data_IF_484957333244
#
_entry.id   IF_484957333244
#
_cell.length_a   1.000
_cell.length_b   1.000
_cell.length_c   1.000
_cell.angle_alpha   90.00
_cell.angle_beta   90.00
_cell.angle_gamma   90.00
#
_symmetry.space_group_name_H-M   'P 1'
#
loop_
_entity.id
_entity.type
_entity.pdbx_description
1 polymer ?
#
# COMPACT_ATOMS: atom_id res chain seq x y z
N UNK A 1 -69.02 -23.52 33.11
CA UNK A 1 -69.30 -22.78 31.69
C UNK A 1 -68.25 -22.15 30.73
N UNK A 2 -68.70 -23.15 30.10
CA UNK A 2 -67.93 -23.26 28.81
C UNK A 2 -68.13 -22.75 27.64
N UNK A 3 -67.64 -21.41 26.89
CA UNK A 3 -68.17 -21.24 25.61
C UNK A 3 -69.04 -19.92 25.99
N UNK A 4 -68.31 -18.71 25.68
CA UNK A 4 -68.78 -17.97 24.99
C UNK A 4 -68.04 -16.37 25.42
N UNK A 5 -66.85 -16.78 24.82
CA UNK A 5 -65.15 -15.53 24.58
C UNK A 5 -65.07 -15.97 23.17
N UNK A 6 -66.56 -15.26 22.38
CA UNK A 6 -66.19 -14.78 20.89
C UNK A 6 -64.91 -15.08 20.15
N UNK A 7 -65.38 -16.31 18.67
CA UNK A 7 -64.80 -16.56 17.90
C UNK A 7 -64.71 -14.81 17.35
N UNK A 8 -65.83 -14.07 17.02
CA UNK A 8 -65.52 -12.53 16.77
C UNK A 8 -64.25 -11.59 17.28
N UNK A 9 -64.31 -11.80 18.81
CA UNK A 9 -62.95 -10.95 19.22
C UNK A 9 -61.29 -11.77 18.38
N UNK A 10 -61.73 -12.76 17.92
CA UNK A 10 -59.93 -13.31 17.62
C UNK A 10 -60.38 -12.87 16.15
N UNK A 11 -61.65 -12.93 15.31
CA UNK A 11 -61.17 -12.49 13.93
C UNK A 11 -60.95 -11.17 13.90
N UNK A 12 -61.47 -10.38 14.68
CA UNK A 12 -61.65 -9.02 15.09
C UNK A 12 -60.28 -8.40 15.66
N UNK A 13 -59.35 -8.81 16.51
CA UNK A 13 -57.88 -8.77 16.54
C UNK A 13 -56.80 -9.29 15.54
N UNK A 14 -57.42 -10.10 14.64
CA UNK A 14 -56.96 -10.90 13.49
C UNK A 14 -57.22 -9.31 12.40
N UNK A 15 -57.84 -9.30 12.35
CA UNK A 15 -58.18 -8.02 11.24
C UNK A 15 -57.69 -6.54 11.52
N UNK A 16 -57.39 -6.25 12.84
CA UNK A 16 -56.70 -5.48 13.82
C UNK A 16 -55.23 -5.41 13.34
N UNK A 17 -54.53 -7.13 13.73
CA UNK A 17 -53.09 -6.80 13.58
C UNK A 17 -52.56 -7.00 11.90
N UNK A 18 -53.96 -7.46 11.10
CA UNK A 18 -53.75 -6.93 9.75
C UNK A 18 -54.32 -5.82 9.42
N UNK A 19 -54.86 -4.67 10.17
CA UNK A 19 -55.06 -3.05 9.64
C UNK A 19 -53.64 -2.81 10.01
N UNK A 20 -53.34 -3.11 11.41
CA UNK A 20 -52.07 -2.42 11.79
C UNK A 20 -50.54 -3.02 11.03
N UNK A 21 -50.29 -4.38 10.63
CA UNK A 21 -49.31 -4.70 9.36
C UNK A 21 -49.64 -3.97 8.02
N UNK A 22 -50.70 -3.89 7.59
CA UNK A 22 -50.90 -3.30 6.27
C UNK A 22 -50.60 -1.88 6.79
N UNK A 23 -50.61 -0.92 7.49
CA UNK A 23 -50.76 0.27 7.30
C UNK A 23 -49.40 0.53 8.34
N UNK A 24 -48.36 -0.68 8.71
CA UNK A 24 -47.13 -0.69 8.81
C UNK A 24 -46.42 -0.53 7.65
N UNK A 25 -46.83 -2.14 6.30
CA UNK A 25 -46.93 -2.41 4.97
C UNK A 25 -46.86 -0.95 4.55
N UNK A 26 -47.83 -0.14 4.54
CA UNK A 26 -48.09 0.99 3.61
C UNK A 26 -46.40 2.42 4.04
N UNK A 27 -46.17 2.03 5.33
CA UNK A 27 -44.86 3.13 5.86
C UNK A 27 -43.94 2.71 5.55
N UNK A 28 -43.36 0.98 5.10
CA UNK A 28 -42.52 0.65 4.77
C UNK A 28 -42.24 -0.60 3.66
N UNK A 29 -43.31 -0.43 3.16
CA UNK A 29 -42.36 -1.29 1.65
C UNK A 29 -41.23 -0.90 0.72
N UNK A 30 -40.16 -1.75 0.66
CA UNK A 30 -39.22 -1.72 0.07
C UNK A 30 -39.65 -1.27 -1.29
N UNK A 31 -39.40 0.18 -2.03
CA UNK A 31 -39.79 0.17 -2.91
C UNK A 31 -38.72 -0.11 -3.94
N UNK A 32 -39.03 -0.88 -5.11
CA UNK A 32 -38.23 -1.27 -6.44
C UNK A 32 -37.79 0.04 -6.99
N UNK A 33 -37.02 -0.50 -7.83
CA UNK A 33 -36.39 0.23 -8.86
C UNK A 33 -37.34 0.72 -9.57
N UNK A 34 -38.39 0.60 -10.47
CA UNK A 34 -39.38 1.07 -11.14
C UNK A 34 -40.24 1.53 -10.29
N UNK A 35 -40.59 1.64 -9.11
CA UNK A 35 -41.64 2.90 -7.93
C UNK A 35 -40.69 3.78 -7.68
N UNK A 36 -39.28 3.66 -7.35
CA UNK A 36 -38.21 4.63 -7.58
C UNK A 36 -38.38 5.72 -8.83
N UNK A 37 -37.94 5.27 -9.36
CA UNK A 37 -38.39 5.61 -11.01
C UNK A 37 -39.52 6.55 -11.34
N UNK A 38 -40.22 5.78 -11.41
CA UNK A 38 -41.61 6.05 -11.51
C UNK A 38 -41.98 7.53 -10.52
N UNK A 39 -41.87 7.28 -9.15
CA UNK A 39 -42.22 8.64 -8.16
C UNK A 39 -40.90 9.40 -8.53
N UNK A 40 -39.82 9.69 -9.08
CA UNK A 40 -39.00 10.99 -9.38
C UNK A 40 -39.22 11.23 -10.92
N UNK A 41 -39.79 10.57 -12.23
CA UNK A 41 -40.43 11.19 -12.72
C UNK A 41 -41.74 11.98 -12.65
N UNK A 42 -42.60 10.97 -11.96
CA UNK A 42 -43.97 11.64 -11.81
C UNK A 42 -44.00 12.87 -10.84
N UNK A 43 -43.12 13.11 -10.10
CA UNK A 43 -42.40 14.46 -9.12
C UNK A 43 -42.40 15.61 -10.31
N UNK A 44 -41.38 14.98 -11.31
CA UNK A 44 -41.12 16.13 -12.01
C UNK A 44 -41.75 16.73 -13.36
N UNK A 45 -42.97 15.48 -13.80
CA UNK A 45 -44.06 15.83 -14.08
C UNK A 45 -45.19 16.57 -13.93
N UNK A 46 -45.33 16.37 -12.42
CA UNK A 46 -46.44 17.69 -11.51
C UNK A 46 -45.68 18.63 -10.95
N UNK A 47 -44.55 18.84 -10.82
CA UNK A 47 -44.31 20.46 -10.56
C UNK A 47 -43.92 21.31 -11.96
N UNK A 48 -44.34 22.53 -11.57
CA UNK A 48 -44.29 23.29 -13.00
C UNK A 48 -42.61 24.02 -12.81
N UNK A 49 -42.49 24.06 -11.85
CA UNK A 49 -40.77 24.58 -11.56
C UNK A 49 -39.85 23.62 -11.97
N UNK A 50 -40.28 21.97 -12.46
CA UNK A 50 -39.10 21.53 -13.22
C UNK A 50 -39.24 21.42 -14.26
N UNK A 51 -38.56 21.26 -15.29
CA UNK A 51 -38.21 21.20 -16.85
C UNK A 51 -37.99 20.10 -17.67
N UNK A 52 -36.99 19.41 -16.71
CA UNK A 52 -36.12 18.28 -17.14
C UNK A 52 -35.72 17.35 -15.99
N UNK A 53 -35.72 16.15 -16.32
CA UNK A 53 -34.79 14.89 -15.40
C UNK A 53 -33.80 14.58 -16.32
N UNK A 54 -32.49 14.48 -15.92
CA UNK A 54 -31.48 13.00 -16.46
C UNK A 54 -31.20 11.93 -15.03
N UNK A 55 -30.77 11.12 -15.17
CA UNK A 55 -29.94 10.16 -14.22
C UNK A 55 -28.15 10.22 -14.88
N UNK A 56 -27.46 10.46 -13.87
CA UNK A 56 -26.41 10.23 -13.92
C UNK A 56 -25.87 8.82 -12.90
N UNK A 57 -24.39 8.81 -13.49
CA UNK A 57 -24.21 7.69 -12.29
C UNK A 57 -23.61 6.12 -12.40
N UNK A 58 -23.42 5.46 -11.59
CA UNK A 58 -23.75 3.88 -11.70
C UNK A 58 -25.02 2.97 -12.54
N UNK A 59 -26.26 4.07 -12.67
CA UNK A 59 -27.09 3.23 -12.81
C UNK A 59 -27.35 3.62 -14.50
N UNK A 60 -26.39 4.36 -15.16
CA UNK A 60 -26.59 4.75 -16.72
C UNK A 60 -25.16 3.75 -17.17
N UNK A 61 -24.09 3.12 -16.18
CA UNK A 61 -23.39 2.30 -16.72
C UNK A 61 -23.39 1.26 -17.10
N UNK A 62 -23.45 0.57 -18.34
CA UNK A 62 -24.07 -0.59 -18.16
C UNK A 62 -22.75 -1.69 -18.13
N UNK A 63 -21.62 -1.32 -17.58
CA UNK A 63 -20.63 -1.88 -17.26
C UNK A 63 -20.49 -1.87 -15.72
N UNK A 64 -21.13 -1.31 -14.64
CA UNK A 64 -21.62 -1.34 -13.46
C UNK A 64 -21.72 -2.34 -12.63
N UNK A 65 -21.53 -3.03 -11.44
CA UNK A 65 -22.81 -3.72 -11.16
C UNK A 65 -23.92 -3.65 -10.78
N UNK A 66 -24.97 -4.39 -11.50
CA UNK A 66 -26.59 -3.72 -11.23
C UNK A 66 -26.52 -4.60 -9.95
N UNK A 67 -27.04 -3.99 -8.93
CA UNK A 67 -27.06 -4.29 -7.28
C UNK A 67 -28.03 -3.27 -6.73
N UNK A 68 -28.36 -3.77 -5.35
CA UNK A 68 -28.95 -2.98 -4.47
C UNK A 68 -28.25 -1.98 -3.78
N UNK A 69 -27.31 -1.61 -4.06
CA UNK A 69 -26.55 -0.25 -2.93
C UNK A 69 -26.13 0.41 -4.22
N UNK A 70 -26.78 0.36 -5.48
CA UNK A 70 -27.01 1.31 -6.33
C UNK A 70 -27.36 2.68 -6.36
N UNK A 71 -26.78 3.94 -5.92
CA UNK A 71 -27.70 5.13 -5.79
C UNK A 71 -28.74 5.71 -6.63
N UNK A 72 -29.16 6.43 -6.48
CA UNK A 72 -29.85 6.90 -7.89
C UNK A 72 -29.51 8.68 -7.99
N UNK A 73 -28.84 8.39 -8.98
CA UNK A 73 -27.89 10.17 -8.93
C UNK A 73 -29.42 11.07 -9.74
N UNK A 74 -29.59 11.73 -9.56
CA UNK A 74 -30.72 12.40 -9.85
C UNK A 74 -30.47 13.68 -10.46
N UNK A 75 -30.81 14.28 -11.78
CA UNK A 75 -30.75 16.29 -11.66
C UNK A 75 -32.12 16.55 -12.40
N UNK A 76 -32.28 17.31 -11.60
CA UNK A 76 -33.96 18.13 -12.24
C UNK A 76 -33.18 19.30 -12.79
N UNK A 77 -33.82 19.53 -14.05
CA UNK A 77 -33.79 20.81 -14.21
C UNK A 77 -34.34 21.70 -14.24
N UNK A 78 -34.38 23.02 -13.36
CA UNK A 78 -35.19 24.06 -12.89
C UNK A 78 -34.99 25.04 -13.57
N UNK A 79 -36.16 25.93 -13.22
CA UNK A 79 -35.64 27.53 -13.55
C UNK A 79 -35.26 28.60 -12.61
N UNK A 80 -34.76 27.93 -11.48
CA UNK A 80 -34.33 28.83 -9.89
C UNK A 80 -34.03 28.16 -9.42
N UNK A 81 -33.33 27.80 -8.43
CA UNK A 81 -32.94 27.01 -6.74
C UNK A 81 -33.57 27.64 -5.53
N UNK A 82 -33.77 28.94 -5.63
CA UNK A 82 -34.17 29.35 -4.99
C UNK A 82 -35.24 29.14 -4.30
N UNK A 83 -36.65 28.74 -4.97
CA UNK A 83 -38.12 28.33 -4.18
C UNK A 83 -38.00 27.08 -3.39
N UNK A 84 -37.02 26.24 -3.90
CA UNK A 84 -36.86 25.12 -3.32
C UNK A 84 -35.63 25.18 -2.06
N UNK A 85 -34.88 25.96 -2.02
CA UNK A 85 -33.74 25.93 -1.26
C UNK A 85 -34.64 26.78 0.17
N UNK A 86 -35.74 28.03 -0.24
CA UNK A 86 -36.23 28.72 0.80
C UNK A 86 -37.46 27.59 1.79
N UNK A 87 -37.97 26.30 0.77
CA UNK A 87 -39.00 25.35 1.14
C UNK A 87 -38.17 24.43 2.08
N UNK A 88 -37.77 24.19 2.73
CA UNK A 88 -36.98 22.83 3.30
C UNK A 88 -37.58 22.29 3.02
N UNK A 89 -39.09 21.91 3.54
CA UNK A 89 -40.17 20.79 3.25
C UNK A 89 -40.57 20.29 2.26
N UNK A 90 -40.65 20.90 1.02
CA UNK A 90 -40.29 20.39 -0.45
C UNK A 90 -40.12 18.84 -0.65
N UNK A 91 -38.87 18.50 -0.10
CA UNK A 91 -38.16 17.40 -0.16
C UNK A 91 -39.12 16.27 0.47
N UNK A 92 -40.14 16.19 1.34
CA UNK A 92 -40.77 15.44 1.58
C UNK A 92 -41.77 14.74 0.86
N UNK A 93 -41.96 14.97 -0.40
CA UNK A 93 -42.65 14.40 -1.75
C UNK A 93 -41.75 13.44 -1.65
N UNK A 94 -41.11 13.13 -1.71
CA UNK A 94 -40.23 11.29 -1.77
C UNK A 94 -40.33 10.63 -0.78
N UNK A 95 -40.72 10.70 -0.02
CA UNK A 95 -40.88 10.04 1.50
C UNK A 95 -40.19 10.16 2.58
N UNK A 96 -40.42 9.31 3.31
CA UNK A 96 -39.57 9.04 4.53
C UNK A 96 -38.38 9.01 4.56
N UNK A 97 -37.34 9.86 5.27
CA UNK A 97 -36.02 9.83 5.30
C UNK A 97 -35.83 9.20 6.58
N UNK A 98 -34.35 8.26 6.60
CA UNK A 98 -33.83 8.32 7.70
C UNK A 98 -32.71 9.36 8.02
N UNK A 99 -31.77 9.58 7.46
CA UNK A 99 -31.08 10.94 7.47
C UNK A 99 -30.64 11.57 6.19
N UNK A 100 -30.27 13.00 5.94
CA UNK A 100 -30.14 13.52 4.46
C UNK A 100 -29.02 14.81 4.90
N UNK A 101 -28.34 14.92 3.93
CA UNK A 101 -27.30 16.03 3.77
C UNK A 101 -27.18 16.75 2.86
N UNK A 102 -27.21 18.49 3.16
CA UNK A 102 -27.53 19.49 2.06
C UNK A 102 -25.29 19.57 1.58
N UNK A 103 -24.97 19.15 0.45
CA UNK A 103 -23.22 19.13 0.16
C UNK A 103 -23.42 20.74 0.25
N UNK A 104 -24.42 21.85 -0.10
CA UNK A 104 -23.80 23.34 -0.56
C UNK A 104 -24.04 24.28 0.59
N UNK A 105 -24.72 23.59 1.81
CA UNK A 105 -24.77 24.09 3.01
C UNK A 105 -23.84 24.22 4.03
N UNK A 106 -22.71 23.76 3.57
CA UNK A 106 -21.47 23.62 4.24
C UNK A 106 -20.82 24.57 4.58
N UNK A 107 -20.33 25.07 6.21
CA UNK A 107 -20.10 26.40 6.45
C UNK A 107 -18.77 26.64 5.79
N UNK A 108 -18.78 28.12 5.83
CA UNK A 108 -17.37 28.18 5.24
C UNK A 108 -16.68 28.11 4.09
N UNK A 109 -17.47 27.21 2.81
CA UNK A 109 -17.07 27.00 1.31
C UNK A 109 -18.17 27.90 0.74
N UNK A 110 -17.77 28.24 0.07
CA UNK A 110 -18.51 28.99 -1.20
C UNK A 110 -19.12 28.18 -2.06
N UNK A 111 -20.31 28.03 -2.46
CA UNK A 111 -21.25 27.21 -3.63
C UNK A 111 -21.71 27.56 -4.57
N UNK A 112 -22.04 27.25 -5.31
CA UNK A 112 -23.02 27.70 -6.71
C UNK A 112 -24.23 27.66 -6.20
N UNK A 113 -24.69 27.68 -5.23
CA UNK A 113 -26.23 27.40 -4.67
C UNK A 113 -27.01 28.24 -5.39
N UNK A 114 -27.05 28.97 -6.04
CA UNK A 114 -28.03 29.63 -6.87
C UNK A 114 -28.36 28.80 -8.53
N UNK A 115 -27.15 28.27 -9.03
CA UNK A 115 -27.73 27.54 -10.03
C UNK A 115 -27.27 26.13 -10.18
N UNK A 116 -26.90 25.29 -8.96
CA UNK A 116 -26.74 23.90 -8.55
C UNK A 116 -27.00 24.01 -6.97
N UNK A 117 -27.83 22.99 -6.61
CA UNK A 117 -28.04 22.78 -4.89
C UNK A 117 -28.03 21.28 -5.08
N UNK A 118 -27.65 20.37 -4.17
CA UNK A 118 -27.88 19.30 -3.89
C UNK A 118 -28.42 18.91 -2.62
N UNK A 119 -29.56 17.61 -2.73
CA UNK A 119 -30.17 16.43 -1.50
C UNK A 119 -29.11 15.53 -1.77
N UNK A 120 -28.51 15.28 -0.57
CA UNK A 120 -28.66 13.50 -0.22
C UNK A 120 -28.87 12.93 0.53
N UNK A 121 -30.02 12.04 -0.04
CA UNK A 121 -30.57 11.40 0.96
C UNK A 121 -31.13 10.16 1.05
N UNK A 122 -30.92 9.58 2.24
CA UNK A 122 -30.98 7.89 2.62
C UNK A 122 -32.22 7.73 3.12
N UNK A 123 -33.82 6.61 2.16
CA UNK A 123 -34.44 6.79 2.53
C UNK A 123 -34.70 5.50 3.60
N UNK A 124 -36.02 5.06 4.66
CA UNK A 124 -36.54 4.29 5.72
C UNK A 124 -36.45 3.16 4.54
N UNK A 125 -36.56 2.75 3.44
CA UNK A 125 -36.50 1.56 2.85
C UNK A 125 -35.63 1.12 2.06
N UNK A 126 -34.47 2.06 2.45
CA UNK A 126 -33.03 1.51 2.09
C UNK A 126 -32.28 2.00 1.01
N UNK A 127 -33.47 2.69 -0.23
CA UNK A 127 -32.86 3.81 -1.34
C UNK A 127 -32.28 4.82 -1.04
N UNK A 128 -31.08 5.23 -1.56
CA UNK A 128 -30.14 6.58 -1.27
C UNK A 128 -30.81 6.93 -3.27
N UNK A 129 -31.32 8.44 -2.99
CA UNK A 129 -31.40 9.45 -3.74
C UNK A 129 -30.10 10.83 -3.47
N UNK A 130 -29.53 10.74 -4.28
CA UNK A 130 -28.54 11.72 -4.64
C UNK A 130 -29.08 12.87 -5.50
N UNK A 131 -29.71 13.82 -5.17
CA UNK A 131 -31.21 14.97 -6.13
C UNK A 131 -29.90 15.96 -6.43
N UNK A 132 -29.71 16.48 -7.39
CA UNK A 132 -29.37 18.01 -7.96
C UNK A 132 -30.15 18.99 -8.87
N UNK A 133 -30.37 20.13 -7.85
CA UNK A 133 -31.78 20.65 -8.50
C UNK A 133 -30.98 21.74 -9.41
N UNK A 134 -30.53 21.92 -10.97
CA UNK A 134 -29.71 22.59 -11.67
C UNK A 134 -30.52 23.83 -12.61
N UNK A 135 -30.25 25.06 -13.27
CA UNK A 135 -30.29 25.78 -13.76
C UNK A 135 -30.12 25.34 -15.31
N UNK A 136 -30.88 25.72 -16.12
CA UNK A 136 -30.98 25.14 -17.46
C UNK A 136 -29.26 25.34 -18.17
N UNK A 137 -29.04 26.75 -17.80
CA UNK A 137 -27.35 27.22 -18.21
C UNK A 137 -26.64 26.34 -17.56
N UNK A 138 -26.90 25.88 -16.38
CA UNK A 138 -25.84 25.65 -15.17
C UNK A 138 -25.42 23.84 -15.78
N UNK A 139 -26.85 23.62 -15.94
CA UNK A 139 -26.62 22.06 -16.86
C UNK A 139 -25.80 22.17 -18.18
N UNK A 140 -26.44 22.98 -19.15
CA UNK A 140 -25.95 22.79 -20.28
C UNK A 140 -24.06 23.00 -20.57
N UNK A 141 -23.06 23.24 -19.49
CA UNK A 141 -21.86 23.17 -19.79
C UNK A 141 -21.41 21.93 -18.98
N UNK A 142 -22.32 20.85 -18.72
CA UNK A 142 -21.52 19.76 -18.25
C UNK A 142 -22.43 18.77 -18.78
N UNK A 143 -23.40 18.63 -18.88
CA UNK A 143 -24.36 17.66 -19.32
C UNK A 143 -23.97 16.34 -21.14
N UNK A 144 -23.64 17.71 -21.87
CA UNK A 144 -22.63 16.55 -23.12
C UNK A 144 -21.39 15.93 -22.91
N UNK A 145 -20.83 16.86 -21.55
CA UNK A 145 -19.25 15.99 -20.95
C UNK A 145 -19.77 14.32 -19.74
N UNK A 146 -20.97 14.84 -19.30
CA UNK A 146 -20.87 13.70 -18.85
C UNK A 146 -21.66 11.99 -19.62
N UNK A 147 -20.43 11.16 -20.15
CA UNK A 147 -20.92 10.59 -20.65
C UNK A 147 -21.79 9.06 -19.85
N UNK A 148 -21.98 9.26 -18.69
CA UNK A 148 -22.97 8.30 -17.94
C UNK A 148 -24.18 9.25 -17.88
N UNK A 149 -24.52 9.84 -18.78
CA UNK A 149 -25.83 10.44 -18.82
C UNK A 149 -26.81 10.38 -19.59
N UNK A 150 -28.65 9.99 -18.69
CA UNK A 150 -29.13 9.51 -19.71
C UNK A 150 -30.48 10.15 -18.98
N UNK A 151 -31.76 10.81 -20.33
CA UNK A 151 -32.24 11.53 -20.12
C UNK A 151 -33.90 10.75 -19.82
N UNK A 152 -34.22 11.26 -18.58
CA UNK A 152 -35.73 10.61 -18.36
C UNK A 152 -36.95 11.85 -18.17
N UNK A 153 -36.47 12.65 -18.99
CA UNK A 153 -37.75 13.26 -19.11
C UNK A 153 -37.48 14.97 -19.54
N UNK A 154 -37.74 15.37 -20.86
CA UNK A 154 -37.76 16.66 -20.94
C UNK A 154 -39.02 17.46 -22.08
N UNK A 155 -39.61 18.23 -20.82
CA UNK A 155 -40.98 18.48 -21.07
C UNK A 155 -40.66 19.32 -22.28
N UNK A 156 -39.69 20.32 -22.79
CA UNK A 156 -39.64 21.51 -23.46
C UNK A 156 -38.65 21.56 -24.52
N UNK A 157 -38.01 20.09 -24.64
CA UNK A 157 -37.65 20.12 -25.83
C UNK A 157 -36.26 20.68 -25.71
N UNK A 158 -35.54 21.07 -24.25
CA UNK A 158 -34.78 22.08 -24.28
C UNK A 158 -33.32 21.13 -24.26
N UNK A 159 -33.16 20.41 -23.77
CA UNK A 159 -31.74 19.46 -23.97
C UNK A 159 -30.88 18.90 -25.38
N UNK A 160 -30.33 18.83 -25.33
CA UNK A 160 -29.39 18.34 -26.18
C UNK A 160 -29.90 16.56 -26.48
N UNK A 161 -29.41 16.37 -27.74
CA UNK A 161 -29.43 14.64 -28.12
C UNK A 161 -27.84 14.66 -27.48
N UNK A 162 -28.23 13.52 -26.15
CA UNK A 162 -27.13 12.90 -25.94
C UNK A 162 -26.96 11.75 -25.75
N UNK A 163 -25.47 11.24 -26.37
CA UNK A 163 -24.72 9.33 -26.77
C UNK A 163 -25.68 9.01 -25.46
N UNK A 164 -25.28 7.40 -26.27
CA UNK A 164 -25.62 6.09 -25.41
C UNK A 164 -24.53 6.78 -24.75
N UNK A 165 -24.87 5.88 -22.83
CA UNK A 165 -24.10 6.04 -21.93
C UNK A 165 -23.43 5.14 -22.01
N UNK A 166 -21.62 5.11 -21.87
CA UNK A 166 -20.53 4.92 -21.59
C UNK A 166 -19.43 4.88 -20.46
N UNK A 167 -18.78 4.03 -20.31
CA UNK A 167 -17.75 4.64 -19.38
C UNK A 167 -16.46 4.84 -19.82
N UNK A 168 -16.76 5.36 -20.88
CA UNK A 168 -14.94 6.22 -22.27
C UNK A 168 -13.89 6.70 -20.86
N UNK A 169 -14.92 7.81 -19.99
CA UNK A 169 -14.37 8.79 -19.27
C UNK A 169 -13.33 7.97 -18.25
N UNK A 170 -13.76 6.85 -18.31
CA UNK A 170 -13.46 6.39 -16.80
C UNK A 170 -12.58 5.41 -17.11
N UNK A 171 -12.08 5.26 -18.53
CA UNK A 171 -11.00 4.48 -18.77
C UNK A 171 -9.61 4.84 -18.05
N UNK A 172 -8.74 3.92 -18.10
CA UNK A 172 -7.51 3.97 -17.72
C UNK A 172 -6.66 4.72 -18.63
N UNK A 173 -6.03 6.33 -18.57
CA UNK A 173 -5.65 6.89 -19.38
C UNK A 173 -4.10 6.01 -19.17
N UNK A 174 -3.72 6.18 -20.90
CA UNK A 174 -2.41 5.93 -21.00
C UNK A 174 -1.52 7.04 -20.55
N UNK A 175 -0.29 6.49 -19.83
CA UNK A 175 0.41 7.64 -19.26
C UNK A 175 1.27 8.00 -20.46
N UNK A 176 1.74 9.68 -20.28
CA UNK A 176 2.93 9.88 -20.84
C UNK A 176 3.95 9.33 -20.26
N UNK A 177 5.37 9.36 -20.66
CA UNK A 177 6.11 8.95 -20.64
C UNK A 177 7.04 9.59 -19.19
N UNK A 178 6.38 10.76 -19.05
CA UNK A 178 6.99 11.63 -17.56
C UNK A 178 6.23 11.09 -16.74
N UNK A 179 5.11 11.01 -16.96
CA UNK A 179 4.05 10.47 -15.78
C UNK A 179 4.65 8.93 -15.38
N UNK A 180 4.62 8.23 -16.21
CA UNK A 180 5.51 6.55 -16.26
C UNK A 180 6.72 6.76 -14.69
N UNK A 181 7.36 7.90 -15.30
CA UNK A 181 8.79 7.92 -14.56
C UNK A 181 8.52 8.53 -13.24
N UNK A 182 7.72 9.36 -13.36
CA UNK A 182 7.26 10.22 -12.25
C UNK A 182 6.74 9.21 -10.75
N UNK A 183 5.71 8.16 -11.59
CA UNK A 183 5.13 6.90 -10.55
C UNK A 183 5.78 6.36 -9.95
N UNK A 184 6.88 5.64 -11.18
CA UNK A 184 8.21 5.35 -10.30
C UNK A 184 8.89 5.97 -9.63
N UNK A 185 9.72 6.85 -9.25
CA UNK A 185 10.23 7.78 -8.70
C UNK A 185 9.38 8.16 -7.45
N UNK A 186 8.38 8.18 -7.59
CA UNK A 186 7.82 8.41 -6.27
C UNK A 186 7.28 7.47 -5.43
N UNK A 187 7.27 6.21 -5.94
CA UNK A 187 6.88 5.00 -5.47
C UNK A 187 8.08 4.77 -4.31
N UNK A 188 9.27 4.71 -5.28
CA UNK A 188 10.59 4.18 -5.01
C UNK A 188 11.51 5.17 -3.36
N UNK A 189 10.88 6.56 -3.75
CA UNK A 189 10.92 7.75 -2.53
C UNK A 189 10.26 7.78 -1.25
N UNK A 190 9.26 7.23 -1.60
CA UNK A 190 8.14 7.03 -0.40
C UNK A 190 8.71 6.07 0.52
N UNK A 191 9.69 5.05 0.19
CA UNK A 191 10.00 4.33 1.01
C UNK A 191 11.16 4.73 2.23
N UNK A 192 11.40 5.48 1.82
CA UNK A 192 12.54 6.78 2.90
C UNK A 192 11.91 7.07 3.97
N UNK A 193 10.72 7.51 3.74
CA UNK A 193 9.58 7.75 5.18
C UNK A 193 9.39 6.67 5.59
N UNK A 194 8.84 5.89 4.77
CA UNK A 194 8.08 4.48 5.60
C UNK A 194 9.07 3.59 6.29
N UNK A 195 10.55 3.47 5.82
CA UNK A 195 11.77 2.69 6.72
C UNK A 195 12.00 3.45 7.96
N UNK A 196 12.03 4.56 7.46
CA UNK A 196 12.47 5.74 8.93
C UNK A 196 10.85 5.48 9.96
N UNK A 197 10.25 5.76 9.44
CA UNK A 197 8.65 5.78 10.49
C UNK A 197 9.20 4.42 11.11
N UNK A 198 9.05 3.43 10.75
CA UNK A 198 8.94 1.88 10.92
C UNK A 198 10.48 1.62 11.89
N UNK A 199 10.98 1.99 11.68
CA UNK A 199 12.58 2.03 12.66
C UNK A 199 12.11 2.82 13.87
N UNK A 200 11.34 4.00 13.94
CA UNK A 200 11.13 4.62 14.66
C UNK A 200 9.59 3.92 15.52
N UNK A 201 9.24 3.15 15.42
CA UNK A 201 7.60 2.76 15.89
C UNK A 201 6.70 3.97 15.47
N UNK A 202 6.99 4.61 14.68
CA UNK A 202 5.68 5.85 14.17
C UNK A 202 4.51 5.17 13.12
N UNK A 203 3.46 4.14 14.20
CA UNK A 203 2.53 3.43 13.36
C UNK A 203 1.49 4.03 12.32
N UNK A 204 0.89 5.12 12.77
CA UNK A 204 -0.01 5.44 12.00
C UNK A 204 0.52 6.79 10.88
N UNK A 205 1.34 7.53 10.98
CA UNK A 205 2.09 8.16 10.20
C UNK A 205 2.39 7.06 9.42
N UNK A 206 3.45 5.99 9.23
CA UNK A 206 3.48 5.19 8.53
C UNK A 206 2.09 4.18 7.75
N UNK A 207 0.85 4.49 8.23
CA UNK A 207 0.09 4.26 7.82
C UNK A 207 -0.59 4.92 7.00
N UNK A 208 -0.60 6.33 7.15
CA UNK A 208 -0.58 7.33 6.29
C UNK A 208 0.05 7.38 4.89
N UNK A 209 1.61 7.31 5.40
CA UNK A 209 2.28 7.29 3.99
C UNK A 209 2.31 6.38 3.21
N UNK A 210 1.80 4.83 3.76
CA UNK A 210 1.71 3.81 2.91
C UNK A 210 -0.08 4.51 1.90
N UNK A 211 -1.11 4.36 2.50
CA UNK A 211 -2.25 4.91 2.19
C UNK A 211 -2.56 6.36 1.42
N UNK A 212 -1.97 7.22 1.22
CA UNK A 212 -1.80 8.60 0.44
C UNK A 212 -0.91 8.93 -0.10
N UNK A 213 0.13 8.10 0.04
CA UNK A 213 1.60 8.34 -0.99
C UNK A 213 1.94 7.24 -1.81
N UNK A 214 2.56 6.32 -1.03
CA UNK A 214 3.25 4.61 -2.30
C UNK A 214 2.17 4.23 -2.22
N UNK A 215 0.66 3.60 -1.91
CA UNK A 215 -0.23 2.71 -2.59
C UNK A 215 -0.97 3.14 -3.86
N UNK A 216 -0.96 4.90 -3.42
CA UNK A 216 -1.84 5.12 -4.73
C UNK A 216 -0.68 5.08 -6.45
N UNK A 217 0.45 5.02 -5.92
CA UNK A 217 1.40 4.83 -7.24
C UNK A 217 1.27 3.42 -7.56
N UNK A 218 1.69 2.26 -6.07
CA UNK A 218 1.23 0.89 -7.14
C UNK A 218 -0.23 0.83 -7.62
N UNK A 219 -0.82 1.37 -7.26
CA UNK A 219 -2.39 1.42 -7.81
C UNK A 219 -2.56 1.98 -9.31
N UNK A 220 -1.60 2.95 -9.31
CA UNK A 220 -1.63 3.59 -10.88
C UNK A 220 -0.73 2.69 -11.76
N UNK A 221 0.40 2.12 -11.10
CA UNK A 221 0.82 1.19 -11.71
C UNK A 221 0.48 0.04 -12.30
N UNK A 222 -0.54 -0.58 -11.51
CA UNK A 222 -1.56 -1.73 -11.48
C UNK A 222 -2.39 -1.54 -12.87
N UNK A 223 -3.32 -0.50 -12.72
CA UNK A 223 -4.26 -0.03 -13.37
C UNK A 223 -3.44 -0.01 -15.02
N UNK A 224 -2.42 0.70 -15.30
CA UNK A 224 -1.64 1.12 -16.01
C UNK A 224 -0.96 -0.77 -16.45
N UNK A 225 -0.72 -1.55 -16.28
CA UNK A 225 -0.82 -3.05 -16.88
C UNK A 225 -2.09 -3.58 -16.95
N UNK A 226 -3.20 -3.18 -16.35
CA UNK A 226 -4.32 -3.33 -17.24
C UNK A 226 -4.43 -2.69 -18.30
N UNK A 227 -4.53 -1.57 -18.33
CA UNK A 227 -4.83 -1.01 -19.58
C UNK A 227 -3.79 -0.98 -20.63
N UNK A 228 -2.61 -1.61 -20.33
CA UNK A 228 -1.79 -1.87 -21.41
C UNK A 228 -2.17 -3.38 -22.14
N UNK A 229 -2.97 -4.15 -21.10
CA UNK A 229 -3.48 -5.46 -21.53
C UNK A 229 -4.75 -5.38 -22.32
N UNK A 230 -5.28 -4.85 -22.22
CA UNK A 230 -6.85 -4.34 -23.16
C UNK A 230 -6.58 -3.01 -23.39
N UNK A 231 -5.47 -2.47 -24.10
CA UNK A 231 -5.43 -1.66 -25.05
C UNK A 231 -6.35 0.09 -24.42
N UNK A 232 -6.21 0.36 -22.99
CA UNK A 232 -6.89 1.40 -22.59
C UNK A 232 -7.99 1.54 -22.96
N UNK A 233 -8.72 0.73 -23.40
CA UNK A 233 -10.39 0.55 -23.27
C UNK A 233 -11.09 -0.13 -22.11
N UNK A 234 -10.76 0.05 -21.31
CA UNK A 234 -11.48 -0.52 -20.09
C UNK A 234 -11.37 0.08 -18.63
N UNK A 235 -11.97 0.70 -17.83
CA UNK A 235 -12.11 1.22 -16.32
C UNK A 235 -11.92 0.18 -15.23
N UNK A 236 -10.95 0.16 -14.26
CA UNK A 236 -10.66 -0.60 -12.89
C UNK A 236 -11.26 -0.18 -12.06
N UNK A 237 -12.39 1.17 -11.90
CA UNK A 237 -13.03 1.44 -11.11
C UNK A 237 -12.11 2.75 -10.02
N UNK A 238 -12.76 3.30 -9.80
CA UNK A 238 -12.45 4.10 -8.70
C UNK A 238 -11.54 3.97 -7.89
N UNK A 239 -10.94 4.04 -6.87
CA UNK A 239 -9.42 3.12 -5.89
C UNK A 239 -9.20 1.69 -6.65
N UNK A 240 -9.96 1.20 -7.90
CA UNK A 240 -9.23 -0.09 -8.21
C UNK A 240 -9.94 -1.21 -7.73
N UNK A 241 -11.33 -1.03 -7.64
CA UNK A 241 -12.14 -1.70 -6.90
C UNK A 241 -12.42 -2.68 -8.29
N UNK A 242 -12.08 -2.42 -9.25
CA UNK A 242 -12.36 -3.66 -10.02
C UNK A 242 -11.33 -4.70 -10.44
N UNK A 243 -9.39 -3.84 -10.02
CA UNK A 243 -8.74 -5.05 -10.60
C UNK A 243 -8.79 -6.23 -10.35
N UNK A 244 -9.81 -7.13 -9.62
CA UNK A 244 -9.96 -8.25 -9.18
C UNK A 244 -10.51 -9.01 -10.59
N UNK A 245 -11.11 -8.24 -11.26
CA UNK A 245 -11.78 -8.51 -12.92
C UNK A 245 -10.36 -8.98 -14.23
N UNK A 246 -9.46 -8.03 -13.89
CA UNK A 246 -8.73 -7.99 -15.06
C UNK A 246 -6.70 -8.38 -14.32
N UNK A 247 -6.45 -8.52 -12.95
CA UNK A 247 -5.78 -9.18 -12.76
C UNK A 247 -5.56 -10.36 -12.49
N UNK A 248 -4.44 -11.47 -12.62
CA UNK A 248 -4.41 -12.79 -12.18
C UNK A 248 -4.49 -12.77 -10.81
N UNK A 249 -5.11 -13.88 -10.22
CA UNK A 249 -5.15 -14.19 -9.20
C UNK A 249 -4.17 -14.22 -8.44
N UNK A 250 -2.87 -14.26 -8.09
CA UNK A 250 -1.62 -14.40 -7.91
C UNK A 250 -1.41 -13.40 -7.81
N UNK A 251 -1.56 -12.49 -8.32
CA UNK A 251 -1.21 -10.92 -8.39
C UNK A 251 -2.61 -10.00 -7.65
N UNK A 252 -3.53 -10.32 -7.48
CA UNK A 252 -4.60 -9.94 -6.72
C UNK A 252 -4.06 -9.76 -5.63
N UNK A 253 -3.83 -11.23 -4.86
CA UNK A 253 -4.22 -11.68 -4.07
C UNK A 253 -2.31 -10.88 -3.10
N UNK A 254 -1.38 -10.56 -4.07
CA UNK A 254 -0.39 -9.85 -3.25
C UNK A 254 -0.67 -8.91 -3.06
N UNK A 255 -1.13 -7.91 -4.01
CA UNK A 255 -2.43 -6.44 -3.74
C UNK A 255 -3.02 -6.54 -2.26
N UNK A 256 -3.88 -7.69 -2.05
CA UNK A 256 -4.21 -7.66 -0.85
C UNK A 256 -3.33 -8.00 0.47
N UNK A 257 -2.46 -8.62 0.16
CA UNK A 257 -0.99 -8.85 1.06
C UNK A 257 -0.18 -7.01 1.51
N UNK A 258 -0.77 -6.17 0.74
CA UNK A 258 -0.16 -5.20 0.99
C UNK A 258 -1.08 -3.82 2.17
N UNK A 259 -2.40 -4.57 2.55
CA UNK A 259 -3.31 -4.24 2.89
C UNK A 259 -3.14 -4.81 5.21
N UNK A 260 -1.96 -4.18 5.34
CA UNK A 260 -1.56 -4.56 6.84
C UNK A 260 -2.29 -4.64 8.21
N UNK A 261 -2.30 -5.58 8.88
CA UNK A 261 -2.92 -4.93 10.58
C UNK A 261 -1.69 -3.40 10.91
N UNK A 262 -2.52 -2.67 11.52
CA UNK A 262 -1.30 -1.59 12.63
C UNK A 262 -0.48 -2.37 13.08
N UNK A 263 0.34 -3.07 13.13
CA UNK A 263 1.50 -4.01 13.49
C UNK A 263 2.54 -4.10 13.14
N UNK A 264 3.74 -3.34 13.37
CA UNK A 264 5.07 -3.58 12.55
C UNK A 264 5.48 -4.47 11.30
N UNK A 265 5.39 -5.89 12.19
CA UNK A 265 5.68 -7.09 11.17
C UNK A 265 5.38 -6.99 10.17
N UNK A 266 3.58 -6.97 10.33
CA UNK A 266 2.68 -6.70 9.11
C UNK A 266 3.06 -5.73 8.15
N UNK A 267 3.33 -4.76 8.63
CA UNK A 267 3.60 -3.71 7.72
C UNK A 267 5.21 -3.75 7.46
N UNK A 268 6.28 -3.74 8.22
CA UNK A 268 6.94 -4.35 7.20
C UNK A 268 6.94 -5.36 5.92
N UNK A 269 6.30 -6.68 5.90
CA UNK A 269 6.19 -7.75 5.30
C UNK A 269 5.16 -7.28 3.87
N UNK A 270 3.66 -6.16 4.29
CA UNK A 270 3.32 -5.32 3.12
C UNK A 270 4.00 -4.50 2.24
N UNK A 271 5.08 -3.71 2.84
CA UNK A 271 6.04 -2.91 2.29
C UNK A 271 6.90 -3.88 1.44
N UNK A 272 7.53 -4.74 1.67
CA UNK A 272 8.22 -5.69 0.87
C UNK A 272 7.63 -6.15 -0.64
N UNK A 273 6.39 -6.81 -0.15
CA UNK A 273 5.36 -7.05 -0.84
C UNK A 273 4.74 -5.99 -1.53
N UNK A 274 4.49 -4.81 -1.67
CA UNK A 274 4.74 -3.57 -2.45
C UNK A 274 5.50 -3.47 -3.18
N UNK A 275 7.07 -3.61 -2.90
CA UNK A 275 8.10 -3.04 -3.41
C UNK A 275 8.37 -4.39 -4.79
N UNK A 276 8.18 -5.65 -4.13
CA UNK A 276 8.08 -7.25 -4.84
C UNK A 276 7.32 -6.59 -6.21
N UNK A 277 6.00 -6.16 -6.13
CA UNK A 277 4.95 -6.02 -6.78
C UNK A 277 4.89 -5.14 -7.61
N UNK A 278 5.24 -3.69 -7.37
CA UNK A 278 5.67 -2.58 -7.78
C UNK A 278 6.77 -3.13 -8.90
N UNK A 279 7.60 -3.47 -8.83
CA UNK A 279 8.91 -3.61 -9.59
C UNK A 279 8.66 -4.39 -10.61
N UNK A 280 8.16 -5.85 -10.53
CA UNK A 280 7.35 -6.86 -11.31
C UNK A 280 6.44 -5.93 -12.52
N UNK A 281 5.66 -5.31 -11.79
CA UNK A 281 4.68 -4.67 -12.62
C UNK A 281 5.08 -3.60 -14.15
N UNK A 282 6.19 -2.42 -13.08
CA UNK A 282 6.37 -1.39 -13.10
C UNK A 282 7.66 -1.77 -15.14
N UNK A 283 8.33 -2.81 -14.57
CA UNK A 283 9.35 -3.31 -15.28
C UNK A 283 8.49 -3.90 -16.61
N UNK A 284 7.28 -4.52 -16.79
CA UNK A 284 6.12 -5.33 -17.46
C UNK A 284 5.93 -4.10 -18.54
N UNK A 285 5.02 -2.94 -17.73
CA UNK A 285 4.28 -1.60 -18.13
C UNK A 285 5.42 -0.77 -18.55
N UNK A 286 6.55 -0.57 -18.70
CA UNK A 286 7.47 0.18 -19.55
C UNK A 286 8.20 -0.82 -20.79
N UNK A 287 8.08 -1.57 -20.50
CA UNK A 287 8.34 -3.24 -21.49
C UNK A 287 7.80 -2.92 -22.76
N UNK A 288 5.78 -2.96 -22.25
CA UNK A 288 5.18 -2.80 -23.28
C UNK A 288 4.96 -1.84 -23.49
N UNK A 289 5.11 0.07 -23.18
CA UNK A 289 5.03 0.72 -23.47
C UNK A 289 6.62 1.26 -23.93
N UNK A 290 7.53 0.56 -24.50
CA UNK A 290 8.77 1.29 -24.37
C UNK A 290 9.30 2.44 -23.68
N UNK A 291 8.66 2.31 -22.50
CA UNK A 291 9.43 3.71 -21.76
C UNK A 291 10.41 2.66 -20.41
N UNK A 292 12.22 3.48 -20.66
CA UNK A 292 12.91 2.40 -19.74
C UNK A 292 12.50 3.00 -18.16
N UNK A 293 12.28 2.00 -17.82
CA UNK A 293 12.57 1.97 -16.02
C UNK A 293 13.81 1.71 -15.39
N UNK A 294 14.16 3.03 -14.48
CA UNK A 294 15.25 3.06 -13.78
C UNK A 294 15.06 1.63 -12.65
N UNK A 295 15.81 0.72 -13.11
CA UNK A 295 16.27 -0.69 -12.45
C UNK A 295 17.18 -0.09 -11.23
N UNK A 296 18.04 1.16 -11.26
CA UNK A 296 18.70 1.04 -10.34
C UNK A 296 18.64 2.10 -9.58
N UNK A 297 17.38 2.94 -9.48
CA UNK A 297 17.12 3.68 -8.36
C UNK A 297 15.87 2.73 -7.51
N UNK A 298 15.45 1.88 -8.41
CA UNK A 298 14.75 0.34 -7.60
C UNK A 298 14.92 -0.68 -6.52
N UNK A 299 16.43 -0.69 -7.47
CA UNK A 299 17.40 -1.28 -6.20
C UNK A 299 17.80 -0.77 -5.03
N UNK A 300 18.22 0.41 -5.37
CA UNK A 300 18.82 0.97 -4.65
C UNK A 300 17.94 1.52 -3.19
N UNK A 301 16.64 1.97 -3.65
CA UNK A 301 15.66 2.45 -2.59
C UNK A 301 15.28 1.42 -1.93
N UNK A 302 15.18 -0.12 -2.41
CA UNK A 302 15.61 -1.52 -1.88
C UNK A 302 16.22 -1.44 -0.91
N UNK A 303 17.54 -1.58 -0.98
CA UNK A 303 18.80 -1.32 -0.46
C UNK A 303 18.52 -0.69 0.52
N UNK A 304 18.28 0.22 0.46
CA UNK A 304 17.98 1.45 1.76
C UNK A 304 17.02 0.78 2.48
N UNK A 305 15.67 -0.13 1.99
CA UNK A 305 14.80 -0.19 3.03
C UNK A 305 14.99 -1.42 3.63
N UNK A 306 15.57 -2.09 2.89
CA UNK A 306 16.12 -4.15 3.75
C UNK A 306 17.49 -3.46 4.48
N UNK A 307 18.30 -2.52 4.55
CA UNK A 307 19.25 -2.09 5.42
C UNK A 307 18.29 -1.70 6.88
N UNK A 308 17.37 -0.45 6.38
CA UNK A 308 16.68 0.14 7.53
C UNK A 308 16.09 -0.89 8.21
N UNK A 309 15.30 -2.09 7.84
CA UNK A 309 14.67 -3.18 8.51
C UNK A 309 15.57 -3.96 9.66
N UNK A 310 16.83 -4.37 8.82
CA UNK A 310 18.03 -4.71 9.37
C UNK A 310 18.84 -3.88 10.71
N UNK A 311 18.64 -2.54 10.60
CA UNK A 311 19.19 -2.01 11.18
C UNK A 311 18.85 -1.82 13.12
N UNK A 312 19.80 -2.31 13.65
CA UNK A 312 19.65 -2.63 15.39
C UNK A 312 18.84 -0.82 15.48
N UNK A 313 17.96 -1.43 17.04
CA UNK A 313 17.27 0.24 17.33
C UNK A 313 18.70 1.13 18.07
N UNK A 314 18.40 2.07 18.22
CA UNK A 314 19.10 3.25 19.12
C UNK A 314 20.46 3.27 18.30
N UNK A 315 20.39 2.77 16.69
CA UNK A 315 21.70 3.33 16.20
C UNK A 315 22.17 4.94 16.29
N UNK A 316 23.12 5.32 15.80
CA UNK A 316 22.93 6.65 15.65
C UNK A 316 23.96 7.29 14.31
N UNK A 317 23.94 6.02 13.45
CA UNK A 317 24.60 6.09 12.60
C UNK A 317 23.65 4.90 11.31
N UNK A 318 23.41 5.50 9.98
CA UNK A 318 23.12 4.45 9.35
C UNK A 318 23.79 3.90 8.91
N UNK A 319 24.19 2.05 8.50
CA UNK A 319 24.70 1.73 8.08
C UNK A 319 24.05 0.85 6.85
N UNK A 320 24.88 1.26 5.55
CA UNK A 320 24.84 0.14 4.40
C UNK A 320 24.90 -1.57 4.97
N UNK A 321 24.25 -2.47 6.02
CA UNK A 321 24.28 -3.50 6.31
C UNK A 321 23.12 -4.40 6.17
N UNK A 322 23.06 -5.37 5.86
CA UNK A 322 21.31 -6.06 5.99
C UNK A 322 21.85 -7.34 6.38
N UNK A 323 20.94 -8.49 7.05
CA UNK A 323 20.67 -9.64 6.63
C UNK A 323 21.09 -10.22 4.88
N UNK A 324 22.37 -11.00 4.58
CA UNK A 324 22.07 -11.66 3.55
C UNK A 324 21.17 -12.49 3.06
N UNK A 325 21.00 -12.29 1.82
CA UNK A 325 19.51 -13.32 1.19
C UNK A 325 20.49 -14.47 0.67
N UNK A 326 19.86 -15.87 0.91
CA UNK A 326 20.74 -16.80 0.52
C UNK A 326 20.86 -17.02 -1.00
N UNK A 327 20.25 -15.98 -1.96
CA UNK A 327 20.83 -15.80 -3.36
C UNK A 327 21.90 -15.44 -3.68
N UNK A 328 22.86 -14.93 -2.21
CA UNK A 328 23.49 -13.62 -2.79
C UNK A 328 24.80 -14.82 -2.05
N UNK A 329 24.71 -16.30 -2.13
CA UNK A 329 25.53 -16.85 -1.06
C UNK A 329 26.73 -16.85 -2.31
N UNK A 330 26.38 -16.76 -3.41
CA UNK A 330 27.39 -17.35 -4.18
C UNK A 330 28.54 -15.65 -4.15
N UNK A 331 28.00 -14.95 -4.27
CA UNK A 331 29.19 -13.71 -4.17
C UNK A 331 29.80 -13.64 -2.78
N UNK A 332 29.22 -13.80 -1.60
CA UNK A 332 30.02 -14.04 -0.58
C UNK A 332 30.96 -15.17 -0.29
N UNK A 333 30.75 -16.32 -1.49
CA UNK A 333 31.76 -17.24 -1.19
C UNK A 333 32.84 -16.51 -2.18
N UNK A 334 33.00 -15.98 -3.08
CA UNK A 334 33.64 -15.63 -4.05
C UNK A 334 34.41 -14.74 -3.25
N UNK A 335 34.18 -13.77 -2.47
CA UNK A 335 34.90 -12.86 -1.28
C UNK A 335 35.42 -13.80 -0.33
N UNK A 336 34.77 -14.88 0.34
CA UNK A 336 35.68 -15.36 0.92
C UNK A 336 37.13 -15.91 0.30
N UNK A 337 37.00 -16.57 -0.44
CA UNK A 337 38.08 -17.57 -1.16
C UNK A 337 38.93 -16.51 -1.46
N UNK A 338 38.68 -15.60 -2.13
CA UNK A 338 39.73 -14.50 -2.70
C UNK A 338 40.48 -13.66 -1.27
N UNK A 339 39.96 -13.62 0.08
CA UNK A 339 40.01 -13.01 1.32
C UNK A 339 41.08 -14.23 1.63
N UNK A 340 40.80 -15.39 2.07
CA UNK A 340 41.39 -16.61 2.39
C UNK A 340 43.05 -16.77 1.69
N UNK A 341 42.73 -16.68 0.39
CA UNK A 341 44.11 -16.88 -0.66
C UNK A 341 45.07 -15.60 -0.20
N UNK A 342 44.59 -14.38 -0.29
CA UNK A 342 45.32 -13.79 0.24
C UNK A 342 45.79 -13.46 1.73
N UNK A 343 45.05 -13.46 2.84
CA UNK A 343 45.42 -13.24 3.63
C UNK A 343 46.01 -14.78 4.56
N UNK A 344 45.84 -15.62 4.06
CA UNK A 344 46.03 -17.13 4.63
C UNK A 344 47.10 -17.39 3.77
N UNK A 345 48.21 -17.13 3.01
CA UNK A 345 49.12 -17.68 2.28
C UNK A 345 49.95 -18.69 3.47
N UNK A 346 50.08 -18.96 4.11
CA UNK A 346 50.81 -19.82 5.53
C UNK A 346 49.73 -20.95 5.35
N UNK A 347 48.70 -20.83 4.64
CA UNK A 347 48.13 -22.49 4.68
C UNK A 347 48.07 -22.78 3.05
N UNK A 348 48.28 -24.00 2.56
CA UNK A 348 47.40 -24.46 1.08
C UNK A 348 46.73 -23.43 0.53
N UNK A 349 46.54 -23.59 -0.95
CA UNK A 349 45.46 -22.71 -1.90
C UNK A 349 44.82 -23.61 -1.38
N UNK A 350 44.76 -25.23 -1.82
CA UNK A 350 44.31 -26.27 -2.11
C UNK A 350 43.52 -26.57 -1.15
N UNK A 351 43.83 -26.13 0.10
CA UNK A 351 42.63 -26.26 1.45
C UNK A 351 41.68 -25.40 0.93
N UNK A 352 42.34 -24.37 0.97
CA UNK A 352 40.35 -23.20 0.55
C UNK A 352 39.57 -23.47 -0.88
N UNK A 353 40.27 -23.97 -2.16
CA UNK A 353 39.75 -24.76 -2.87
C UNK A 353 38.80 -25.62 -2.62
N UNK A 354 39.13 -26.66 -2.10
CA UNK A 354 38.40 -27.99 -1.74
C UNK A 354 37.24 -27.61 -0.88
N UNK A 355 37.42 -26.54 0.52
CA UNK A 355 36.17 -26.29 1.07
C UNK A 355 35.16 -25.20 0.32
N UNK A 356 35.62 -24.39 -0.60
CA UNK A 356 34.91 -23.44 -1.59
C UNK A 356 33.14 -24.06 -1.38
N UNK A 357 32.77 -25.31 -2.06
CA UNK A 357 31.36 -25.60 -2.20
C UNK A 357 30.51 -26.21 -0.90
N UNK A 358 31.12 -26.06 0.23
CA UNK A 358 31.34 -26.62 1.36
C UNK A 358 30.46 -24.89 2.22
N UNK A 359 31.85 -24.31 1.91
CA UNK A 359 31.33 -22.74 2.63
C UNK A 359 30.48 -21.85 1.73
N UNK A 360 30.41 -22.21 0.60
CA UNK A 360 29.35 -21.45 -0.04
C UNK A 360 27.74 -22.04 0.65
N UNK A 361 27.66 -23.46 0.85
CA UNK A 361 26.22 -23.90 1.25
C UNK A 361 26.09 -23.40 2.16
N UNK A 362 27.19 -23.30 3.43
CA UNK A 362 26.90 -22.87 4.97
C UNK A 362 26.35 -20.80 5.16
N UNK A 363 27.17 -20.64 3.57
CA UNK A 363 26.69 -19.27 4.06
C UNK A 363 25.40 -19.10 3.19
N UNK A 364 24.80 -20.12 2.55
CA UNK A 364 23.24 -19.98 2.02
C UNK A 364 22.37 -20.27 3.16
N UNK A 365 22.79 -21.00 4.48
CA UNK A 365 21.88 -21.13 5.50
C UNK A 365 22.48 -20.90 6.54
N UNK A 366 23.62 -19.74 6.78
CA UNK A 366 23.83 -19.18 8.23
C UNK A 366 22.96 -17.81 8.37
N UNK A 367 23.60 -17.05 9.67
CA UNK A 367 23.60 -15.89 9.46
C UNK A 367 24.09 -15.00 9.41
N UNK A 368 24.51 -14.10 7.86
CA UNK A 368 25.71 -13.76 7.47
C UNK A 368 24.79 -11.99 7.60
N UNK A 369 25.32 -10.95 7.24
CA UNK A 369 25.40 -10.14 7.28
C UNK A 369 26.49 -9.28 6.25
N UNK A 370 25.98 -8.65 5.53
CA UNK A 370 26.50 -8.13 4.22
C UNK A 370 26.58 -6.68 4.31
N UNK A 371 27.60 -6.06 4.10
CA UNK A 371 27.69 -4.85 3.30
C UNK A 371 27.64 -4.96 2.06
N UNK A 372 26.67 -3.78 1.74
CA UNK A 372 26.01 -3.54 -0.10
C UNK A 372 26.62 -2.15 -0.02
N UNK A 373 26.76 -1.68 -1.28
CA UNK A 373 26.00 -0.26 -1.74
C UNK A 373 25.76 -0.41 -3.32
N UNK A 374 26.16 0.38 -4.05
CA UNK A 374 25.16 0.41 -5.74
C UNK A 374 26.11 -0.43 -6.40
N UNK A 375 27.28 -0.33 -6.02
CA UNK A 375 28.55 -1.65 -7.20
C UNK A 375 28.18 -3.21 -6.54
N UNK A 376 27.09 -3.28 -5.16
CA UNK A 376 26.68 -4.98 -4.85
C UNK A 376 27.58 -5.20 -3.75
N UNK A 377 27.51 -6.01 -3.40
CA UNK A 377 27.92 -6.75 -2.25
C UNK A 377 29.69 -6.81 -1.51
N UNK A 378 30.14 -5.74 -0.91
CA UNK A 378 31.36 -5.37 -0.94
C UNK A 378 32.44 -5.81 0.21
N UNK A 379 31.71 -6.66 1.40
CA UNK A 379 32.42 -7.63 2.30
C UNK A 379 31.21 -7.94 3.26
N UNK A 380 31.39 -9.07 4.06
CA UNK A 380 30.29 -10.17 4.80
C UNK A 380 30.94 -10.34 5.78
N UNK A 381 30.37 -10.55 7.40
CA UNK A 381 30.46 -11.08 8.28
C UNK A 381 29.35 -12.60 8.71
N UNK A 382 30.36 -13.54 9.00
CA UNK A 382 29.64 -14.70 9.15
C UNK A 382 29.69 -15.03 10.76
N UNK A 383 27.92 -15.08 11.41
CA UNK A 383 27.81 -15.34 12.57
C UNK A 383 27.51 -16.31 13.45
N UNK A 384 27.66 -17.13 14.28
CA UNK A 384 26.60 -17.67 14.79
C UNK A 384 26.46 -17.59 16.57
N UNK A 385 25.82 -17.52 16.65
CA UNK A 385 25.26 -17.23 18.27
C UNK A 385 26.59 -16.21 18.93
N UNK A 386 26.21 -15.15 18.15
CA UNK A 386 27.91 -14.42 18.83
C UNK A 386 29.43 -14.50 18.65
N UNK A 387 29.67 -16.14 18.18
CA UNK A 387 30.94 -16.33 17.61
C UNK A 387 30.92 -15.73 16.14
N UNK A 388 31.76 -14.79 15.71
CA UNK A 388 32.70 -14.54 14.52
C UNK A 388 33.27 -15.54 13.78
N UNK A 389 32.56 -16.47 12.59
CA UNK A 389 33.09 -17.42 12.28
C UNK A 389 34.39 -16.91 11.00
N UNK A 390 33.57 -15.35 10.46
CA UNK A 390 34.71 -14.42 9.56
C UNK A 390 34.12 -13.25 8.97
N UNK A 391 35.12 -12.22 9.01
CA UNK A 391 34.56 -11.14 8.60
C UNK A 391 35.46 -10.82 7.24
N UNK A 392 35.29 -10.44 6.11
CA UNK A 392 35.67 -10.11 4.95
C UNK A 392 35.57 -9.36 3.78
N UNK A 393 36.69 -8.69 3.50
CA UNK A 393 36.16 -7.09 2.74
C UNK A 393 36.98 -7.60 1.51
N UNK A 394 36.32 -6.97 -0.15
CA UNK A 394 36.69 -6.94 -1.14
C UNK A 394 38.37 -6.54 -0.96
N UNK A 395 39.33 -6.91 -1.78
CA UNK A 395 40.33 -6.34 -1.26
C UNK A 395 40.59 -5.00 -1.80
N UNK A 396 40.01 -4.48 -2.85
CA UNK A 396 39.99 -3.02 -3.42
C UNK A 396 38.97 -2.32 -2.48
N UNK A 397 38.36 -2.83 -1.61
CA UNK A 397 38.09 -2.06 -1.00
C UNK A 397 38.03 -1.76 0.59
N UNK A 398 38.95 -2.62 0.98
CA UNK A 398 40.01 -2.63 2.38
C UNK A 398 39.97 -1.65 3.02
N UNK A 399 40.18 -0.98 4.01
CA UNK A 399 40.95 0.43 4.94
C UNK A 399 39.96 1.39 4.40
N UNK A 400 38.59 0.97 3.69
CA UNK A 400 37.68 1.99 4.12
C UNK A 400 36.17 2.05 5.10
N UNK A 401 36.74 1.56 5.98
CA UNK A 401 35.52 1.26 6.75
C UNK A 401 34.79 0.37 6.78
N UNK A 402 35.11 -0.78 5.61
CA UNK A 402 33.99 -1.33 5.57
C UNK A 402 33.77 -2.66 6.73
N UNK A 403 34.73 -3.43 7.17
CA UNK A 403 34.97 -4.32 7.93
C UNK A 403 34.27 -3.85 9.42
N UNK A 404 34.47 -2.11 9.58
CA UNK A 404 34.30 -1.35 10.90
C UNK A 404 32.67 -1.45 11.10
N UNK A 405 32.07 -1.38 9.77
CA UNK A 405 30.84 -0.92 9.99
C UNK A 405 30.12 -2.45 9.74
N UNK A 406 30.79 -3.50 9.66
CA UNK A 406 30.24 -4.70 10.06
C UNK A 406 30.39 -5.25 11.51
N UNK A 407 31.35 -5.07 12.03
CA UNK A 407 31.84 -4.98 13.20
C UNK A 407 30.73 -4.18 14.89
N UNK A 408 30.54 -2.94 13.50
CA UNK A 408 29.11 -1.90 14.80
C UNK A 408 28.21 -3.08 14.54
N UNK A 409 27.87 -3.33 13.40
CA UNK A 409 26.51 -3.94 13.73
C UNK A 409 26.03 -5.00 14.46
N UNK A 410 26.94 -6.15 14.45
CA UNK A 410 26.94 -6.66 14.93
C UNK A 410 27.34 -6.74 16.12
N UNK A 411 28.27 -5.55 16.91
CA UNK A 411 28.23 -5.36 18.26
C UNK A 411 27.37 -4.77 18.76
N UNK A 412 26.08 -3.93 18.30
CA UNK A 412 24.98 -3.04 18.44
C UNK A 412 23.61 -4.44 18.75
N UNK A 413 24.01 -5.42 17.63
CA UNK A 413 22.83 -6.73 18.16
C UNK A 413 23.33 -7.92 19.38
N UNK A 414 24.72 -8.43 19.02
CA UNK A 414 25.16 -8.88 20.48
C UNK A 414 26.00 -8.50 21.33
N UNK A 415 25.56 -9.07 22.98
CA UNK A 415 26.50 -8.45 23.95
C UNK A 415 28.02 -9.14 24.50
N UNK A 416 28.15 -10.12 23.85
CA UNK A 416 29.41 -10.84 23.52
C UNK A 416 29.83 -11.24 22.19
N UNK A 417 30.65 -10.61 21.71
CA UNK A 417 31.34 -11.43 20.38
C UNK A 417 32.69 -11.78 20.87
N UNK A 418 32.68 -13.11 19.75
CA UNK A 418 34.05 -13.91 20.24
C UNK A 418 34.55 -14.44 18.86
N UNK A 419 35.95 -15.02 18.38
CA UNK A 419 36.29 -15.37 17.06
C UNK A 419 37.59 -15.67 17.43
N UNK A 420 38.28 -16.57 16.69
CA UNK A 420 39.54 -17.13 16.49
C UNK A 420 40.10 -16.19 15.23
N UNK A 421 41.89 -15.89 15.60
CA UNK A 421 42.58 -15.04 14.09
C UNK A 421 44.08 -15.90 14.68
N UNK A 422 44.39 -16.47 13.64
CA UNK A 422 45.67 -16.78 13.20
C UNK A 422 46.80 -15.90 13.76
N UNK A 423 47.98 -16.45 14.53
CA UNK A 423 48.69 -15.60 14.74
C UNK A 423 49.63 -14.69 13.67
N UNK A 424 49.57 -16.08 12.66
CA UNK A 424 50.60 -14.97 11.18
C UNK A 424 49.47 -14.28 10.79
N UNK A 425 47.88 -13.66 11.13
CA UNK A 425 47.10 -12.68 10.35
C UNK A 425 47.24 -11.61 11.24
N UNK A 426 48.47 -11.48 11.37
CA UNK A 426 49.25 -10.26 12.33
C UNK A 426 47.54 -8.31 11.90
N UNK A 427 47.44 -8.46 10.43
CA UNK A 427 46.60 -7.64 9.96
C UNK A 427 45.25 -7.80 11.12
N UNK A 428 44.65 -8.71 10.74
CA UNK A 428 43.45 -9.00 11.36
C UNK A 428 43.35 -9.33 12.27
N UNK A 429 44.56 -9.44 13.26
CA UNK A 429 44.59 -9.05 14.86
C UNK A 429 44.51 -7.61 15.21
N UNK A 430 45.27 -6.89 14.51
CA UNK A 430 45.63 -5.51 15.09
C UNK A 430 44.06 -4.93 14.67
N UNK A 431 43.05 -5.45 13.93
CA UNK A 431 42.25 -4.73 13.40
C UNK A 431 41.30 -5.27 14.57
N UNK A 432 40.62 -6.48 15.08
CA UNK A 432 39.91 -6.34 15.93
C UNK A 432 40.51 -5.89 17.81
N UNK A 433 41.72 -5.80 17.76
CA UNK A 433 42.46 -5.37 18.67
C UNK A 433 41.73 -3.61 18.56
N UNK A 434 42.04 -2.96 17.68
CA UNK A 434 41.58 -1.71 17.19
C UNK A 434 40.16 -1.12 18.02
N UNK A 435 39.50 -2.25 17.21
CA UNK A 435 37.96 -2.74 17.38
C UNK A 435 37.06 -3.42 18.73
N UNK A 436 38.42 -3.03 19.92
CA UNK A 436 38.17 -3.65 21.17
C UNK A 436 38.01 -4.83 21.49
N UNK A 437 38.35 -5.91 20.70
CA UNK A 437 38.39 -7.07 21.46
C UNK A 437 39.96 -7.15 21.98
N UNK A 438 40.00 -8.28 22.98
CA UNK A 438 41.33 -8.42 23.78
C UNK A 438 41.17 -10.00 23.68
N UNK A 439 42.62 -10.39 23.80
CA UNK A 439 43.02 -11.82 23.80
C UNK A 439 42.37 -12.57 24.83
N UNK A 440 41.70 -13.68 24.64
CA UNK A 440 41.32 -14.36 26.06
C UNK A 440 42.23 -15.65 26.32
N UNK A 441 42.94 -16.46 25.31
CA UNK A 441 43.48 -17.19 25.04
C UNK A 441 44.09 -17.44 23.99
N UNK A 442 45.37 -18.40 23.95
CA UNK A 442 46.53 -18.92 22.56
C UNK A 442 46.54 -20.31 22.47
N UNK A 443 45.76 -20.59 21.25
CA UNK A 443 46.00 -22.21 21.31
C UNK A 443 46.17 -22.48 19.81
N UNK A 444 45.87 -23.22 19.48
CA UNK A 444 46.22 -24.44 18.28
C UNK A 444 45.29 -24.81 17.23
N UNK A 445 44.98 -24.21 15.85
CA UNK A 445 43.44 -24.66 15.03
C UNK A 445 44.39 -25.91 14.99
N UNK A 446 42.76 -26.83 15.15
CA UNK A 446 43.08 -29.09 14.92
C UNK A 446 42.81 -28.92 13.54
N UNK A 447 42.12 -27.91 12.54
CA UNK A 447 42.36 -28.34 11.06
C UNK A 447 43.45 -28.04 10.27
N UNK A 448 44.23 -26.82 10.50
CA UNK A 448 45.26 -26.54 10.03
C UNK A 448 46.43 -26.59 10.64
N UNK A 449 46.69 -26.80 11.82
CA UNK A 449 47.62 -27.12 12.97
C UNK A 449 48.82 -25.58 13.46
N UNK A 450 47.68 -24.26 13.02
CA UNK A 450 48.41 -23.20 13.14
C UNK A 450 48.13 -22.47 14.74
N UNK A 451 48.77 -22.01 15.14
CA UNK A 451 48.82 -20.92 16.02
C UNK A 451 47.32 -19.71 16.12
N UNK A 452 46.26 -19.57 17.00
CA UNK A 452 46.00 -18.46 16.93
C UNK A 452 45.05 -17.98 18.07
N UNK A 453 44.90 -17.33 18.06
CA UNK A 453 44.45 -16.68 19.39
C UNK A 453 42.85 -16.54 19.29
N UNK A 454 41.79 -17.01 20.37
CA UNK A 454 40.76 -17.06 20.90
C UNK A 454 40.59 -15.33 21.59
N UNK A 455 39.57 -14.42 20.75
CA UNK A 455 39.60 -12.37 20.73
C UNK A 455 37.93 -12.57 21.38
N UNK A 456 37.53 -11.35 22.43
CA UNK A 456 36.18 -11.80 22.63
C UNK A 456 35.80 -10.14 23.23
N UNK A 457 35.09 -9.74 22.93
CA UNK A 457 34.51 -8.58 23.02
C UNK A 457 33.30 -8.64 23.82
N UNK A 458 32.59 -7.40 24.92
CA UNK A 458 31.58 -7.28 25.24
C UNK A 458 31.21 -6.09 25.45
N UNK A 459 29.65 -6.02 25.29
CA UNK A 459 29.19 -4.35 25.71
C UNK A 459 29.34 -4.23 27.12
N UNK A 460 29.78 -2.85 27.24
CA UNK A 460 29.15 -2.28 28.56
C UNK A 460 30.46 -2.17 29.47
N UNK A 461 31.06 -3.41 29.60
CA UNK A 461 32.48 -4.37 30.10
C UNK A 461 33.67 -2.80 30.19
N UNK A 462 33.62 -1.95 29.61
CA UNK A 462 34.64 -0.76 29.67
C UNK A 462 34.58 0.40 30.20
N UNK A 463 32.91 0.63 30.67
CA UNK A 463 32.62 1.84 31.44
C UNK A 463 33.30 1.91 32.81
N UNK A 464 32.69 0.74 33.17
CA UNK A 464 33.37 0.34 34.75
C UNK A 464 35.05 0.40 34.96
N UNK A 465 35.91 -0.54 34.10
CA UNK A 465 37.13 -0.16 34.42
C UNK A 465 38.16 1.09 34.53
N UNK A 466 37.27 2.13 33.57
CA UNK A 466 37.72 3.84 34.01
C UNK A 466 37.77 4.52 34.95
N UNK A 467 36.78 3.34 36.08
CA UNK A 467 36.14 4.20 37.18
C UNK A 467 37.10 3.43 38.52
N UNK A 468 37.55 2.55 38.23
CA UNK A 468 38.10 1.44 38.97
C UNK A 468 39.37 1.95 38.95
N UNK A 469 40.30 2.42 37.50
CA UNK A 469 41.72 2.77 37.72
C UNK A 469 41.69 4.50 38.33
N UNK A 470 40.59 5.25 38.46
CA UNK A 470 40.33 6.29 39.20
C UNK A 470 40.28 6.39 40.49
N UNK A 471 40.08 5.13 41.24
CA UNK A 471 40.22 5.84 43.10
C UNK A 471 41.26 4.87 43.04
#
# INVERSE_FOLDING_TARGET
>A
MYKFFNKFSFLYFLVILEKEIRKNREGNALRSEKEMMDMIVGIAVKDTRIRGVYMNGSRTNPNAPQDVFQDYDIVYIVYETESFRKDREWIDIFGKRLYMQYPDDVPGQETDAENCYGYLMQFGDGNRLDLHLVTLEYALKDICHDRLCEILLDKEQILPEIPKATDEDHWVKRPEKEEFLHCCNEFWWMLNSIGKGLWRGEIPYVMDMLNMHSRPELMKMLAWNVGVENGFSCSVGKSGKYLSKYLPESQYGRLLKTYPQAKEDAIWQAVFEMCGLFDETARKVGDRMKIAYDEEEAKNSRLYLECTYDLPRGMKEFLMVHRMKPVNADEAAKIWLEGNLDAHHFIPEEYWKRNYDEVRRQLAEAEVYVYEDNEGIQGFAGITDGYIRGIFVRKGMRSKGIGKNLLKFCKAKYQELSLHVYDENKQAKEFYIREGFRVKQKGTDTNTGRLEYEMIWRKGYYKDEQKENKK
#
